data_IF_263408132997
#
_entry.id   IF_263408132997
#
_cell.length_a   1.000
_cell.length_b   1.000
_cell.length_c   1.000
_cell.angle_alpha   90.00
_cell.angle_beta   90.00
_cell.angle_gamma   90.00
#
_symmetry.space_group_name_H-M   'P 1'
#
loop_
_entity.id
_entity.type
_entity.pdbx_description
1 polymer ?
#
# COMPACT_ATOMS: atom_id res chain seq x y z
N UNK A 1 -1.87 -22.21 3.70
CA UNK A 1 -1.63 -20.70 2.92
C UNK A 1 -1.37 -19.74 3.73
N UNK A 2 -2.39 -18.69 3.62
CA UNK A 2 -2.47 -17.63 3.99
C UNK A 2 -1.81 -17.67 5.89
N UNK A 3 -2.67 -18.47 6.17
CA UNK A 3 -2.25 -18.65 7.96
C UNK A 3 -0.98 -19.02 7.94
N UNK A 4 -0.16 -19.83 7.73
CA UNK A 4 0.97 -20.23 7.54
C UNK A 4 1.92 -18.91 6.95
N UNK A 5 1.45 -18.18 5.92
CA UNK A 5 2.52 -17.30 5.62
C UNK A 5 2.50 -16.45 6.26
N UNK A 6 0.98 -15.94 7.33
CA UNK A 6 1.17 -15.02 8.36
C UNK A 6 1.96 -15.45 9.53
N UNK A 7 1.96 -16.37 10.01
CA UNK A 7 3.23 -17.07 11.07
C UNK A 7 4.58 -16.54 10.78
N UNK A 8 4.90 -17.08 9.37
CA UNK A 8 6.17 -16.85 8.47
C UNK A 8 6.38 -15.93 8.95
N UNK A 9 6.01 -14.51 8.33
CA UNK A 9 5.61 -13.49 8.20
C UNK A 9 5.89 -12.65 10.14
N UNK A 10 4.86 -12.74 10.83
CA UNK A 10 5.08 -12.44 12.33
C UNK A 10 6.23 -12.98 12.65
N UNK A 11 6.62 -13.91 12.56
CA UNK A 11 8.48 -14.75 12.60
C UNK A 11 9.76 -13.92 12.44
N UNK A 12 9.69 -13.55 10.81
CA UNK A 12 10.46 -12.88 10.21
C UNK A 12 10.66 -11.28 10.96
N UNK A 13 8.99 -10.09 11.23
CA UNK A 13 9.12 -9.36 11.81
C UNK A 13 9.58 -9.52 13.03
N UNK A 14 9.77 -10.50 13.51
CA UNK A 14 10.23 -10.71 14.97
C UNK A 14 11.43 -10.50 15.27
N UNK A 15 12.05 -11.25 14.25
CA UNK A 15 13.95 -11.32 13.67
C UNK A 15 14.43 -10.14 13.53
N UNK A 16 13.59 -9.57 12.89
CA UNK A 16 13.94 -8.32 12.56
C UNK A 16 13.84 -6.62 13.46
N UNK A 17 13.35 -7.53 14.71
CA UNK A 17 13.39 -6.17 15.84
C UNK A 17 11.90 -5.40 15.91
N UNK A 18 11.24 -6.09 15.11
CA UNK A 18 9.52 -5.17 14.40
C UNK A 18 8.89 -5.83 15.79
N UNK A 19 8.41 -4.98 16.19
CA UNK A 19 7.24 -4.96 17.86
C UNK A 19 6.01 -4.53 17.07
N UNK A 20 5.26 -5.05 17.71
CA UNK A 20 3.31 -4.58 17.55
C UNK A 20 3.16 -4.79 15.99
N UNK A 21 1.93 -3.85 15.86
CA UNK A 21 1.06 -4.04 14.82
C UNK A 21 1.89 -3.16 13.28
N UNK A 22 2.04 -4.00 12.22
CA UNK A 22 2.63 -3.36 11.16
C UNK A 22 1.04 -3.05 9.67
N UNK A 23 1.76 -1.51 9.06
CA UNK A 23 1.13 -1.22 8.02
C UNK A 23 2.07 -1.39 7.14
N UNK A 24 1.57 -2.21 5.90
CA UNK A 24 2.11 -2.53 4.40
C UNK A 24 2.01 -1.39 3.97
N UNK A 25 2.67 -0.92 3.03
CA UNK A 25 2.40 -0.08 2.25
C UNK A 25 3.39 -0.33 0.87
N UNK A 26 2.67 -0.65 -0.60
CA UNK A 26 3.41 -0.63 -1.71
C UNK A 26 2.91 0.74 -2.50
N UNK A 27 3.92 1.92 -2.81
CA UNK A 27 3.65 3.19 -3.67
C UNK A 27 3.35 3.00 -4.42
N UNK A 28 4.20 1.06 -5.08
CA UNK A 28 4.45 1.43 -6.91
C UNK A 28 3.58 1.15 -7.76
N UNK A 29 3.76 0.70 -9.15
CA UNK A 29 2.90 0.36 -10.39
C UNK A 29 3.52 0.39 -10.87
N UNK A 30 3.62 -1.29 -11.74
CA UNK A 30 4.61 -1.00 -12.98
C UNK A 30 3.93 -0.69 -14.40
N UNK A 31 2.83 -0.40 -14.37
CA UNK A 31 1.89 0.08 -15.25
C UNK A 31 2.60 1.80 -15.90
N UNK A 32 3.03 2.05 -14.78
CA UNK A 32 2.78 3.77 -15.09
C UNK A 32 2.93 4.98 -14.17
N UNK A 33 3.32 5.77 -14.36
CA UNK A 33 2.77 7.14 -13.19
C UNK A 33 1.68 7.48 -12.67
N UNK A 34 0.90 7.66 -13.70
CA UNK A 34 -0.82 7.72 -13.96
C UNK A 34 -1.46 7.29 -12.85
N UNK A 35 -1.54 5.71 -12.93
CA UNK A 35 -1.98 5.02 -11.51
C UNK A 35 -1.31 4.84 -10.10
N UNK A 36 0.13 5.74 -9.79
CA UNK A 36 0.41 6.19 -8.80
C UNK A 36 0.20 7.16 -7.82
N UNK A 37 -0.82 6.33 -6.87
CA UNK A 37 -0.76 7.86 -5.80
C UNK A 37 -0.10 8.51 -5.30
N UNK A 38 0.19 9.39 -4.40
CA UNK A 38 1.17 10.13 -4.40
C UNK A 38 2.18 9.73 -2.93
N UNK A 39 3.69 9.54 -3.03
CA UNK A 39 3.98 8.75 -1.97
C UNK A 39 4.04 9.35 -0.50
N UNK A 40 3.75 10.52 -1.11
CA UNK A 40 3.69 11.47 0.59
C UNK A 40 2.37 11.46 0.62
N UNK A 41 1.44 11.34 0.26
CA UNK A 41 -0.35 10.58 0.78
C UNK A 41 0.03 9.44 0.89
N UNK A 42 0.64 8.21 1.18
CA UNK A 42 0.80 7.07 1.71
C UNK A 42 1.26 7.13 2.67
N UNK A 43 2.55 7.37 2.86
CA UNK A 43 3.12 8.06 4.17
C UNK A 43 2.26 8.92 5.10
N UNK A 44 1.55 9.64 5.10
CA UNK A 44 1.03 10.40 5.95
C UNK A 44 -0.48 9.54 6.52
N UNK A 45 -0.96 8.65 5.51
CA UNK A 45 -2.03 7.75 5.43
C UNK A 45 -1.61 6.76 6.23
N UNK A 46 -0.45 6.11 6.40
CA UNK A 46 0.00 4.94 6.95
C UNK A 46 0.60 5.69 8.55
N UNK A 47 1.34 6.45 8.58
CA UNK A 47 1.76 7.70 9.98
C UNK A 47 0.22 7.09 11.11
N UNK A 48 -0.43 7.89 10.26
CA UNK A 48 -2.30 7.74 10.99
C UNK A 48 -2.46 6.66 11.88
N UNK A 49 -2.00 5.34 10.74
CA UNK A 49 -2.83 3.93 10.91
C UNK A 49 -1.64 3.35 11.66
N UNK A 50 -0.08 3.78 11.95
CA UNK A 50 0.71 2.95 12.65
C UNK A 50 0.07 2.91 14.18
N UNK A 51 -0.20 3.93 14.75
CA UNK A 51 -0.39 3.72 16.19
C UNK A 51 0.42 3.54 17.20
N UNK A 52 1.31 3.71 17.36
CA UNK A 52 3.33 3.11 17.71
C UNK A 52 4.13 2.20 17.24
N UNK A 53 2.97 1.64 15.95
CA UNK A 53 3.82 0.10 15.07
C UNK A 53 4.65 0.76 14.26
N UNK A 54 4.69 0.03 13.12
CA UNK A 54 5.81 0.00 12.53
C UNK A 54 5.33 0.27 10.82
N UNK A 55 5.59 1.05 10.08
CA UNK A 55 5.04 1.03 8.94
C UNK A 55 6.47 0.30 7.24
N UNK A 56 5.85 -0.56 7.17
CA UNK A 56 6.71 -1.46 6.20
C UNK A 56 6.66 -1.13 4.72
N UNK A 57 7.87 -0.71 4.15
CA UNK A 57 7.38 -0.13 2.79
C UNK A 57 8.20 -1.17 2.00
N UNK A 58 7.40 -1.71 1.01
CA UNK A 58 7.61 -2.68 -0.11
C UNK A 58 7.40 -1.91 -2.21
N UNK A 59 8.55 -2.59 -2.48
CA UNK A 59 8.17 -2.96 -3.77
C UNK A 59 9.22 -3.32 -4.47
N UNK A 60 9.38 -3.39 -5.77
CA UNK A 60 10.49 -3.83 -6.53
C UNK A 60 11.97 -2.68 -6.64
N UNK A 61 12.81 -3.69 -6.62
CA UNK A 61 14.03 -2.65 -7.18
C UNK A 61 14.28 -1.62 -7.51
N UNK A 62 13.08 -1.45 -8.69
CA UNK A 62 13.22 -0.30 -9.73
C UNK A 62 12.26 0.67 -9.12
N UNK A 63 11.40 0.65 -7.70
CA UNK A 63 10.73 1.23 -7.40
C UNK A 63 11.25 1.89 -6.10
N UNK A 64 12.70 1.58 -5.62
CA UNK A 64 13.06 2.13 -4.72
C UNK A 64 13.21 3.20 -4.40
N UNK A 65 13.41 4.25 -5.32
CA UNK A 65 13.50 5.90 -5.55
C UNK A 65 11.86 5.95 -4.84
N UNK A 66 10.30 5.71 -5.25
CA UNK A 66 9.20 5.99 -4.70
C UNK A 66 9.49 5.39 -2.86
N UNK A 67 9.99 4.37 -2.77
CA UNK A 67 9.90 3.75 -1.27
C UNK A 67 10.82 4.72 -0.57
N UNK A 68 11.67 5.27 -1.05
CA UNK A 68 12.73 6.21 -0.48
C UNK A 68 11.79 7.36 -0.17
N UNK A 69 10.88 8.21 -0.93
CA UNK A 69 9.75 9.40 -0.64
C UNK A 69 8.94 9.12 0.33
N UNK A 70 8.57 7.95 0.21
CA UNK A 70 7.47 7.54 1.45
C UNK A 70 8.34 7.54 2.70
N UNK A 71 9.61 6.83 3.19
CA UNK A 71 10.22 6.94 3.83
C UNK A 71 10.83 8.02 4.35
N UNK A 72 11.30 9.03 3.80
CA UNK A 72 11.81 10.23 4.08
C UNK A 72 10.59 11.29 4.40
N UNK A 73 9.43 10.94 4.06
CA UNK A 73 7.93 11.39 5.14
C UNK A 73 8.14 11.24 6.23
N UNK A 74 8.36 9.62 6.50
CA UNK A 74 7.96 9.18 8.06
C UNK A 74 8.97 9.25 8.63
N UNK A 75 9.71 9.36 8.32
CA UNK A 75 11.21 10.11 9.43
C UNK A 75 11.06 11.23 10.01
N UNK A 76 9.56 12.44 9.79
CA UNK A 76 9.33 13.10 10.31
C UNK A 76 8.52 13.34 11.22
N UNK A 77 7.42 11.68 11.29
CA UNK A 77 6.49 11.40 12.17
C UNK A 77 6.77 10.47 13.15
N UNK A 78 6.38 10.02 14.23
CA UNK A 78 6.88 9.20 15.58
C UNK A 78 6.30 8.05 15.09
N UNK A 79 6.70 7.47 14.02
CA UNK A 79 6.42 5.92 14.01
C UNK A 79 7.92 5.22 13.22
N UNK A 80 8.16 4.23 13.67
CA UNK A 80 8.70 3.62 12.82
C UNK A 80 8.78 3.06 11.62
N UNK A 81 9.74 2.96 10.28
CA UNK A 81 9.90 3.12 9.24
C UNK A 81 10.41 2.12 9.06
N UNK A 82 10.70 0.64 8.14
CA UNK A 82 11.66 -0.59 7.57
C UNK A 82 10.96 -0.30 5.94
N UNK A 83 12.48 0.10 5.16
CA UNK A 83 12.16 -0.40 3.92
C UNK A 83 12.46 -1.57 3.26
N UNK A 84 11.68 -2.60 2.65
CA UNK A 84 11.68 -4.03 1.90
C UNK A 84 11.45 -3.75 0.46
N UNK A 85 12.09 -2.31 -0.28
CA UNK A 85 11.77 -2.51 -1.21
C UNK A 85 12.68 -2.71 -2.52
N UNK A 86 12.76 -3.55 -2.96
CA UNK A 86 13.58 -4.56 -3.36
C UNK A 86 14.60 -4.98 -2.69
N UNK A 87 14.08 -5.73 -1.46
CA UNK A 87 14.82 -6.33 -0.41
C UNK A 87 14.45 -7.78 0.08
N UNK A 88 13.28 -8.09 -0.97
CA UNK A 88 12.67 -9.25 -0.64
C UNK A 88 12.35 -10.21 -1.78
N UNK A 89 12.22 -11.48 -1.87
CA UNK A 89 11.94 -12.58 -2.77
C UNK A 89 9.96 -12.12 -3.03
N UNK A 90 9.85 -12.79 -4.05
CA UNK A 90 8.39 -12.85 -3.73
C UNK A 90 7.56 -13.50 -2.78
N UNK A 91 8.70 -14.54 -2.47
CA UNK A 91 7.69 -15.53 -1.01
C UNK A 91 7.67 -14.79 0.28
N UNK A 92 8.88 -13.86 0.08
CA UNK A 92 9.13 -13.36 1.58
C UNK A 92 7.75 -12.01 1.41
N UNK A 93 7.90 -11.55 0.22
CA UNK A 93 7.20 -10.44 0.35
C UNK A 93 5.25 -10.92 0.95
N UNK A 94 5.13 -11.98 0.43
CA UNK A 94 3.88 -12.66 0.89
C UNK A 94 3.93 -13.18 2.03
N UNK A 95 4.93 -13.57 2.65
CA UNK A 95 5.01 -13.95 4.53
C UNK A 95 4.88 -12.38 5.24
N UNK A 96 5.47 -11.48 4.66
CA UNK A 96 5.73 -9.96 5.51
C UNK A 96 4.13 -9.53 4.84
N UNK A 97 3.55 -9.44 4.02
CA UNK A 97 2.76 -8.94 3.75
C UNK A 97 1.15 -9.68 4.65
N UNK A 98 0.97 -10.70 4.46
CA UNK A 98 0.02 -11.63 5.09
C UNK A 98 0.34 -10.92 6.94
N UNK A 99 1.40 -10.72 7.06
CA UNK A 99 1.51 -10.30 8.56
C UNK A 99 0.90 -8.60 8.88
N UNK A 100 0.58 -8.26 8.06
CA UNK A 100 0.58 -6.41 8.13
C UNK A 100 -0.56 -6.82 8.65
N UNK A 101 -1.11 -6.14 9.43
CA UNK A 101 -2.42 -5.36 10.13
C UNK A 101 -3.22 -4.84 8.75
N UNK A 102 -2.98 -4.08 7.93
CA UNK A 102 -3.83 -3.81 7.09
C UNK A 102 -2.83 -3.15 6.18
N UNK A 103 -2.60 -2.77 4.63
CA UNK A 103 -1.84 -2.83 3.23
C UNK A 103 -3.07 -1.74 2.83
N UNK A 104 -2.13 -0.61 2.68
CA UNK A 104 -1.98 0.57 1.69
C UNK A 104 -1.76 0.50 -0.02
N UNK A 105 -2.37 0.14 -0.97
CA UNK A 105 -1.39 0.35 -2.53
C UNK A 105 -2.21 0.58 -3.63
N UNK A 106 -1.51 1.20 -4.58
CA UNK A 106 -2.15 0.60 -6.00
C UNK A 106 -2.89 -0.01 -6.70
N UNK A 107 -3.85 0.11 -7.80
CA UNK A 107 -3.85 -1.08 -8.28
C UNK A 107 -2.78 -1.62 -8.80
N UNK A 108 -2.15 -2.49 -8.07
CA UNK A 108 -1.18 -3.18 -8.04
C UNK A 108 -0.90 -4.83 -7.84
N UNK A 109 0.25 -5.46 -8.53
CA UNK A 109 0.30 -6.99 -8.05
C UNK A 109 0.44 -7.42 -6.83
N UNK A 110 0.75 -5.95 -6.32
CA UNK A 110 0.81 -6.05 -4.08
C UNK A 110 -0.58 -6.24 -3.85
N UNK A 111 -1.30 -5.41 -4.54
CA UNK A 111 -3.01 -5.15 -3.95
C UNK A 111 -3.11 -6.81 -4.13
N UNK A 112 -3.27 -7.32 -5.11
CA UNK A 112 -4.08 -8.63 -5.41
C UNK A 112 -3.21 -9.84 -4.40
N UNK A 113 -1.76 -9.71 -4.02
CA UNK A 113 -1.44 -10.42 -3.34
C UNK A 113 -1.96 -10.59 -1.81
N UNK A 114 -1.90 -9.35 -1.29
CA UNK A 114 -2.33 -8.82 -0.14
C UNK A 114 -3.63 -8.93 0.58
N UNK A 115 -5.14 -8.89 -0.91
CA UNK A 115 -6.05 -9.37 -0.51
C UNK A 115 -6.38 -10.61 -0.84
N UNK A 116 -5.93 -11.54 -1.90
CA UNK A 116 -5.61 -12.97 -2.09
C UNK A 116 -5.09 -13.65 -0.48
N UNK A 117 -4.13 -13.27 0.47
CA UNK A 117 -3.79 -13.29 1.61
C UNK A 117 -5.15 -13.15 2.63
N UNK A 118 -5.83 -12.48 3.02
CA UNK A 118 -6.87 -11.84 3.51
C UNK A 118 -6.77 -10.75 4.20
N UNK A 119 -5.67 -10.20 3.95
CA UNK A 119 -5.10 -8.82 4.66
C UNK A 119 -6.18 -7.72 3.94
N UNK A 120 -6.81 -6.75 4.90
CA UNK A 120 -7.40 -5.76 5.52
C UNK A 120 -6.70 -4.93 4.18
N UNK A 121 -7.27 -4.74 2.94
CA UNK A 121 -6.61 -4.06 1.93
C UNK A 121 -7.26 -2.82 1.18
N UNK A 122 -6.69 -1.73 1.36
CA UNK A 122 -7.40 -0.38 0.88
C UNK A 122 -6.34 -0.11 -0.69
N UNK A 123 -7.16 0.00 -1.82
CA UNK A 123 -6.40 0.28 -2.80
C UNK A 123 -6.73 1.93 -3.45
N UNK A 124 -5.58 1.92 -3.38
CA UNK A 124 -6.27 3.86 -4.20
C UNK A 124 -6.14 3.60 -5.85
N UNK A 125 -7.86 3.62 -6.94
CA UNK A 125 -7.37 4.12 -8.01
C UNK A 125 -7.99 4.99 -8.66
N UNK A 126 -7.35 5.58 -9.68
CA UNK A 126 -7.50 7.19 -10.53
C UNK A 126 -7.50 6.38 -11.88
N UNK A 127 -6.13 6.36 -12.83
CA UNK A 127 -6.08 5.99 -14.10
C UNK A 127 -6.78 4.94 -15.04
N UNK A 128 -7.20 3.69 -13.84
CA UNK A 128 -7.60 2.69 -14.16
C UNK A 128 -9.03 1.84 -13.69
N UNK A 129 -9.32 0.84 -14.37
CA UNK A 129 -11.18 0.36 -13.87
C UNK A 129 -10.81 -0.87 -12.67
N UNK A 130 -11.26 0.08 -11.12
CA UNK A 130 -11.48 -1.00 -10.42
C UNK A 130 -12.58 -2.13 -10.69
N UNK A 131 -13.44 -2.41 -11.48
CA UNK A 131 -14.38 -3.03 -12.26
C UNK A 131 -13.82 -4.07 -13.00
N UNK A 132 -12.96 -3.76 -13.83
CA UNK A 132 -11.68 -4.59 -14.49
C UNK A 132 -10.23 -5.00 -13.98
N UNK A 133 -10.24 -4.82 -12.71
CA UNK A 133 -8.51 -4.85 -11.88
C UNK A 133 -9.06 -4.82 -10.50
N UNK A 134 -10.15 -4.70 -9.75
CA UNK A 134 -10.60 -4.48 -8.83
C UNK A 134 -9.30 -5.48 -7.50
N UNK A 135 -9.51 -5.09 -6.40
CA UNK A 135 -8.92 -6.22 -5.28
C UNK A 135 -10.17 -7.71 -5.23
N UNK A 136 -10.29 -8.31 -4.96
CA UNK A 136 -10.60 -9.71 -4.82
C UNK A 136 -10.09 -10.18 -3.39
N UNK A 137 -10.72 -10.34 -2.44
CA UNK A 137 -10.69 -10.47 -1.12
C UNK A 137 -11.83 -10.30 0.22
N UNK A 138 -11.50 -10.92 1.07
CA UNK A 138 -12.90 -10.98 2.29
C UNK A 138 -12.57 -9.33 2.84
N UNK A 139 -12.07 -8.64 2.84
CA UNK A 139 -11.61 -7.27 3.45
C UNK A 139 -10.79 -6.15 2.64
N UNK A 140 -11.44 -5.83 1.70
CA UNK A 140 -11.00 -4.81 0.10
C UNK A 140 -11.93 -3.59 0.75
N UNK A 141 -11.14 -2.42 -0.02
CA UNK A 141 -11.30 -0.85 -0.04
C UNK A 141 -10.83 -0.77 -1.36
N UNK A 142 -11.40 -0.11 -2.13
CA UNK A 142 -11.16 0.97 -3.33
C UNK A 142 -11.82 2.23 -2.66
N UNK A 143 -10.99 2.89 -2.98
CA UNK A 143 -10.87 4.11 -2.61
C UNK A 143 -10.42 5.31 -3.91
N UNK A 144 -11.58 6.21 -4.62
CA UNK A 144 -10.94 6.63 -6.10
C UNK A 144 -11.89 8.35 -6.07
N UNK A 145 -11.21 9.00 -6.70
CA UNK A 145 -12.18 10.55 -6.99
C UNK A 145 -12.83 10.24 -8.70
N UNK A 146 -14.20 10.22 -8.47
CA UNK A 146 -14.62 9.93 -9.84
C UNK A 146 -14.18 11.52 -10.75
N UNK A 147 -13.54 11.46 -11.97
CA UNK A 147 -12.87 12.81 -12.22
C UNK A 147 -13.48 12.24 -14.00
N UNK A 148 -13.95 13.70 -14.79
CA UNK A 148 -14.13 13.29 -16.25
C UNK A 148 -12.90 12.61 -17.19
N UNK A 149 -12.00 12.50 -16.72
CA UNK A 149 -10.96 11.65 -17.34
C UNK A 149 -10.68 10.89 -16.96
N UNK A 150 -11.16 10.05 -15.85
CA UNK A 150 -10.83 8.30 -15.14
C UNK A 150 -11.68 7.66 -15.69
N UNK A 151 -12.34 6.62 -15.97
CA UNK A 151 -10.55 5.68 -16.07
C UNK A 151 -10.19 6.41 -17.44
N UNK A 152 -9.42 6.46 -17.79
CA UNK A 152 -8.24 6.82 -18.83
C UNK A 152 -7.36 5.58 -20.09
N UNK A 153 -6.79 5.32 -18.32
CA UNK A 153 -6.28 3.44 -18.96
C UNK A 153 -4.44 4.05 -19.61
N UNK A 154 -4.22 5.42 -18.93
CA UNK A 154 -3.10 6.09 -19.85
C UNK A 154 -1.98 5.76 -18.75
N UNK A 155 -0.48 5.70 -19.25
CA UNK A 155 0.55 4.90 -18.32
C UNK A 155 0.88 6.12 -17.71
N UNK A 156 0.90 7.63 -18.47
CA UNK A 156 1.50 8.67 -17.70
C UNK A 156 0.15 9.92 -17.59
N UNK A 157 0.28 10.72 -16.89
CA UNK A 157 -1.02 11.73 -16.95
C UNK A 157 -0.10 12.78 -18.13
N UNK A 158 -0.86 12.88 -18.81
CA UNK A 158 -0.79 14.44 -19.74
C UNK A 158 -1.37 15.55 -18.68
N UNK A 159 -2.18 15.82 -17.73
CA UNK A 159 -2.46 16.90 -16.91
C UNK A 159 -2.31 16.78 -15.69
N UNK A 160 -3.40 17.22 -14.76
CA UNK A 160 -2.77 17.17 -13.40
C UNK A 160 -2.98 16.44 -12.54
N UNK A 161 -3.28 15.06 -12.90
CA UNK A 161 -3.09 13.98 -12.08
C UNK A 161 -4.28 13.93 -11.03
N UNK A 162 -5.56 14.59 -11.25
CA UNK A 162 -6.71 14.96 -10.37
C UNK A 162 -7.39 14.22 -9.67
N UNK A 163 -7.29 12.41 -10.12
CA UNK A 163 -7.90 11.40 -10.04
C UNK A 163 -7.00 10.79 -8.64
N UNK A 164 -6.60 11.17 -8.49
CA UNK A 164 -5.28 10.87 -7.77
C UNK A 164 -4.38 11.63 -6.49
N UNK A 165 -4.65 13.23 -7.43
CA UNK A 165 -4.21 14.65 -6.02
C UNK A 165 -5.96 14.56 -5.29
N UNK A 166 -6.93 14.10 -5.64
CA UNK A 166 -7.86 14.62 -4.70
C UNK A 166 -8.51 13.62 -3.66
N UNK A 167 -7.87 12.10 -4.11
CA UNK A 167 -7.70 11.04 -2.69
C UNK A 167 -6.90 11.96 -1.98
N UNK A 168 -7.55 12.21 -0.81
CA UNK A 168 -7.14 12.59 0.26
C UNK A 168 -6.31 11.44 1.00
N UNK A 169 -5.28 11.50 1.89
CA UNK A 169 -4.34 10.73 3.04
C UNK A 169 -5.46 9.94 3.93
N UNK A 170 -6.32 11.17 4.65
CA UNK A 170 -7.23 10.98 5.58
C UNK A 170 -8.62 10.32 5.22
N UNK A 171 -8.92 10.32 3.77
CA UNK A 171 -10.07 8.99 3.22
C UNK A 171 -9.64 8.05 3.04
N UNK A 172 -8.13 7.46 2.91
CA UNK A 172 -7.46 6.21 2.90
C UNK A 172 -7.57 5.96 3.96
N UNK A 173 -7.32 7.03 4.99
CA UNK A 173 -7.05 6.22 6.52
C UNK A 173 -8.20 5.78 7.27
N UNK A 174 -9.06 6.82 6.86
CA UNK A 174 -10.72 6.23 7.22
C UNK A 174 -10.85 4.96 6.58
N UNK A 175 -10.92 4.71 5.21
CA UNK A 175 -10.81 3.35 4.89
C UNK A 175 -10.72 2.12 5.82
N UNK A 176 -9.48 2.61 5.59
CA UNK A 176 -8.47 1.53 6.46
C UNK A 176 -8.74 1.40 7.90
N UNK A 177 -9.18 2.21 8.80
CA UNK A 177 -9.66 2.05 9.98
C UNK A 177 -11.19 1.21 10.43
N UNK A 178 -11.96 1.42 8.98
CA UNK A 178 -13.29 0.54 9.44
C UNK A 178 -13.20 -0.43 8.33
N UNK A 179 -12.13 -1.16 8.28
CA UNK A 179 -11.34 -2.72 7.80
C UNK A 179 -11.06 -3.52 9.09
N UNK A 180 -10.59 -2.03 10.15
CA UNK A 180 -9.97 -2.91 10.91
C UNK A 180 -10.65 -3.23 12.69
N UNK A 181 -12.28 -2.56 12.63
CA UNK A 181 -13.03 -3.33 12.97
C UNK A 181 -13.85 -4.18 13.40
#
# INVERSE_FOLDING_TARGET
>A
AAAEARQAGLARFQAMGIQGPVVGVSPGAAYGGAKRWLPEYFAEAAAELAEGGTVAVFGSRSEACIAEIVLSRLRAAPVDARNFAGQTTLAEFMDLAAACRVFLTNDSGAMHVAAALGVPTVAVFGATDPEATGPVGPEVRVVREPVECSPCLLRECPIDHRCMTRVLPARVAQEARELLK
#
